data_IF_899764663235
#
_entry.id   IF_899764663235
#
_cell.length_a   1.000
_cell.length_b   1.000
_cell.length_c   1.000
_cell.angle_alpha   90.00
_cell.angle_beta   90.00
_cell.angle_gamma   90.00
#
_symmetry.space_group_name_H-M   'P 1'
#
loop_
_entity.id
_entity.type
_entity.pdbx_description
1 polymer ?
#
# COMPACT_ATOMS: atom_id res chain seq x y z
N UNK A 1 -20.15 4.59 -12.58
CA UNK A 1 -18.45 3.63 -12.45
C UNK A 1 -19.29 2.45 -14.17
N UNK A 2 -18.08 2.94 -14.86
CA UNK A 2 -18.10 1.55 -16.43
C UNK A 2 -17.32 0.99 -16.22
N UNK A 3 -17.67 -0.48 -16.41
CA UNK A 3 -16.92 -1.12 -16.47
C UNK A 3 -16.33 -1.42 -18.09
N UNK A 4 -15.26 -1.59 -18.27
CA UNK A 4 -14.35 -1.39 -19.85
C UNK A 4 -13.87 -3.31 -19.47
N UNK A 5 -13.92 -3.76 -21.23
CA UNK A 5 -13.24 -4.99 -21.36
C UNK A 5 -11.66 -4.51 -21.50
N UNK A 6 -10.72 -6.03 -20.77
CA UNK A 6 -9.52 -5.37 -21.30
C UNK A 6 -8.64 -5.83 -22.75
N UNK A 7 -9.73 -6.93 -23.12
CA UNK A 7 -9.29 -6.93 -25.03
C UNK A 7 -9.12 -6.68 -25.54
N UNK A 8 -8.47 -6.65 -26.40
CA UNK A 8 -7.84 -5.35 -26.96
C UNK A 8 -8.98 -5.23 -28.65
N UNK A 9 -9.49 -6.70 -29.18
CA UNK A 9 -10.91 -6.67 -29.73
C UNK A 9 -11.90 -5.70 -29.40
N UNK A 10 -12.46 -5.01 -27.94
CA UNK A 10 -13.07 -4.09 -27.20
C UNK A 10 -12.42 -2.83 -27.30
N UNK A 11 -11.57 -2.41 -27.94
CA UNK A 11 -11.05 -1.01 -28.39
C UNK A 11 -12.33 -0.27 -28.28
N UNK A 12 -13.45 -0.28 -28.92
CA UNK A 12 -14.37 0.34 -29.22
C UNK A 12 -14.96 0.71 -28.10
N UNK A 13 -15.77 -0.10 -27.40
CA UNK A 13 -16.08 0.06 -25.97
C UNK A 13 -15.05 1.10 -24.99
N UNK A 14 -13.88 1.06 -24.88
CA UNK A 14 -13.35 1.43 -23.98
C UNK A 14 -13.08 3.24 -24.73
N UNK A 15 -13.19 3.05 -25.84
CA UNK A 15 -13.50 4.37 -26.26
C UNK A 15 -14.53 5.04 -26.41
N UNK A 16 -16.01 5.08 -25.87
CA UNK A 16 -16.71 4.95 -25.97
C UNK A 16 -16.77 5.59 -24.57
N UNK A 17 -16.52 4.82 -23.83
CA UNK A 17 -16.34 4.91 -22.39
C UNK A 17 -15.40 6.13 -21.86
N UNK A 18 -14.33 6.48 -22.44
CA UNK A 18 -13.04 7.11 -22.13
C UNK A 18 -14.17 9.00 -22.73
N UNK A 19 -14.73 8.02 -23.41
CA UNK A 19 -15.57 9.98 -24.30
C UNK A 19 -16.50 10.48 -23.05
N UNK A 20 -16.78 9.33 -22.56
CA UNK A 20 -18.27 9.69 -21.30
C UNK A 20 -18.02 9.95 -20.17
N UNK A 21 -16.27 9.49 -19.67
CA UNK A 21 -16.15 9.19 -18.45
C UNK A 21 -14.84 10.80 -17.74
N UNK A 22 -15.81 11.15 -16.49
CA UNK A 22 -14.85 12.26 -15.84
C UNK A 22 -13.29 11.73 -15.75
N UNK A 23 -12.81 11.14 -15.37
CA UNK A 23 -11.57 10.06 -14.99
C UNK A 23 -11.40 8.58 -15.57
N UNK A 24 -10.60 7.68 -15.70
CA UNK A 24 -10.47 6.76 -15.85
C UNK A 24 -9.78 5.69 -14.90
N UNK A 25 -9.79 4.91 -14.36
CA UNK A 25 -9.02 3.65 -13.50
C UNK A 25 -8.10 2.90 -14.38
N UNK A 26 -6.74 3.27 -14.60
CA UNK A 26 -6.50 1.79 -15.48
C UNK A 26 -5.15 1.02 -14.53
N UNK A 27 -6.76 -0.09 -14.29
CA UNK A 27 -5.43 -1.41 -13.51
C UNK A 27 -4.76 -2.08 -14.24
N UNK A 28 -3.83 -2.52 -13.84
CA UNK A 28 -2.59 -3.03 -14.23
C UNK A 28 -2.51 -4.16 -13.22
N UNK A 29 -2.00 -5.46 -13.85
CA UNK A 29 -1.15 -6.34 -13.34
C UNK A 29 -0.12 -6.33 -12.45
N UNK A 30 0.37 -6.55 -11.52
CA UNK A 30 1.49 -6.63 -10.38
C UNK A 30 2.83 -7.74 -11.33
N UNK A 31 2.13 -8.65 -12.18
CA UNK A 31 2.96 -9.94 -12.21
C UNK A 31 3.25 -9.30 -13.73
N UNK A 32 2.22 -9.25 -14.80
CA UNK A 32 2.39 -8.99 -16.21
C UNK A 32 3.26 -7.29 -16.47
N UNK A 33 2.71 -6.53 -15.74
CA UNK A 33 3.06 -5.14 -15.54
C UNK A 33 2.66 -4.77 -17.00
N UNK A 34 3.26 -3.65 -17.33
CA UNK A 34 2.51 -2.72 -18.53
C UNK A 34 2.34 -3.23 -19.82
N UNK A 35 1.60 -3.46 -20.56
CA UNK A 35 1.65 -4.48 -22.03
C UNK A 35 1.42 -3.79 -22.97
N UNK A 36 0.66 -3.83 -24.31
CA UNK A 36 0.92 -2.76 -25.65
C UNK A 36 -0.31 -2.64 -25.26
N UNK A 37 -1.58 -3.39 -25.26
CA UNK A 37 -2.73 -2.71 -24.77
C UNK A 37 -2.83 -1.78 -23.81
N UNK A 38 -2.34 -2.17 -22.33
CA UNK A 38 -2.26 -1.14 -21.18
C UNK A 38 -1.93 0.46 -22.04
N UNK A 39 -0.41 0.53 -22.98
CA UNK A 39 -0.04 1.65 -23.20
C UNK A 39 -0.88 2.31 -24.10
N UNK A 40 -1.93 1.23 -25.74
CA UNK A 40 -2.56 2.15 -26.12
C UNK A 40 -4.23 2.65 -25.18
N UNK A 41 -4.38 2.43 -24.29
CA UNK A 41 -5.48 2.51 -23.62
C UNK A 41 -4.62 4.31 -22.47
N UNK A 42 -3.15 4.22 -22.26
CA UNK A 42 -2.80 5.30 -21.92
C UNK A 42 -3.01 6.69 -22.97
N UNK A 43 -2.34 5.99 -23.85
CA UNK A 43 -2.03 6.79 -25.22
C UNK A 43 -3.93 8.10 -25.71
N UNK A 44 -4.75 6.56 -25.36
CA UNK A 44 -5.67 7.00 -25.89
C UNK A 44 -6.91 8.06 -24.74
N UNK A 45 -6.66 7.98 -23.26
CA UNK A 45 -7.07 8.66 -22.33
C UNK A 45 -6.18 9.82 -22.61
N UNK A 46 -4.94 10.29 -22.86
CA UNK A 46 -4.13 11.19 -22.59
C UNK A 46 -4.63 12.04 -23.54
N UNK A 47 -5.21 11.45 -25.33
CA UNK A 47 -5.73 12.56 -26.27
C UNK A 47 -7.24 12.94 -25.89
N UNK A 48 -7.97 12.29 -25.18
CA UNK A 48 -9.10 12.46 -24.71
C UNK A 48 -8.94 13.32 -23.19
N UNK A 49 -7.76 13.73 -22.88
CA UNK A 49 -7.54 14.50 -21.63
C UNK A 49 -8.35 14.10 -20.15
N UNK A 50 -8.62 12.88 -20.33
CA UNK A 50 -9.19 12.33 -19.26
C UNK A 50 -8.43 11.70 -18.19
N UNK A 51 -8.47 12.23 -16.96
CA UNK A 51 -7.41 12.36 -15.76
C UNK A 51 -7.08 10.54 -15.31
N UNK A 52 -6.00 10.56 -15.08
CA UNK A 52 -5.77 8.64 -15.07
C UNK A 52 -5.33 8.88 -13.53
N UNK A 53 -5.86 7.46 -12.88
CA UNK A 53 -5.92 7.25 -11.22
C UNK A 53 -5.04 5.79 -11.57
N UNK A 54 -4.11 5.02 -11.38
CA UNK A 54 -3.79 3.63 -11.31
C UNK A 54 -4.03 2.46 -9.96
N UNK A 55 -4.36 1.45 -10.75
CA UNK A 55 -4.55 -0.26 -9.24
C UNK A 55 -3.94 -1.22 -9.89
N UNK A 56 -2.98 -1.10 -9.35
CA UNK A 56 -1.53 -2.33 -9.42
C UNK A 56 -2.49 -3.79 -8.85
N UNK A 57 -3.02 -4.44 -9.55
CA UNK A 57 -3.98 -5.42 -8.97
C UNK A 57 -3.15 -6.78 -9.27
N UNK A 58 -3.64 -7.88 -8.96
CA UNK A 58 -2.77 -9.16 -8.61
C UNK A 58 -1.36 -9.21 -7.60
N UNK A 59 -1.48 -8.08 -6.78
CA UNK A 59 -0.22 -8.08 -5.71
C UNK A 59 -0.05 -9.89 -4.87
N UNK A 60 -0.89 -10.39 -4.77
CA UNK A 60 -0.92 -11.33 -4.25
C UNK A 60 -0.37 -12.59 -5.25
N UNK A 61 -0.11 -12.78 -6.28
CA UNK A 61 0.25 -13.65 -7.21
C UNK A 61 2.14 -13.17 -7.04
N UNK A 62 2.57 -11.88 -6.49
CA UNK A 62 4.28 -12.06 -6.20
C UNK A 62 4.32 -12.49 -5.25
N UNK A 63 3.70 -12.89 -3.92
CA UNK A 63 3.60 -13.17 -2.62
C UNK A 63 3.70 -14.83 -3.61
N UNK A 64 2.55 -15.17 -3.82
CA UNK A 64 1.89 -16.61 -3.59
C UNK A 64 2.70 -17.53 -5.16
N UNK A 65 2.77 -16.77 -6.30
CA UNK A 65 2.72 -17.92 -7.16
C UNK A 65 5.02 -17.31 -7.72
N UNK A 66 4.79 -16.01 -7.64
CA UNK A 66 6.52 -16.03 -7.98
C UNK A 66 7.48 -15.57 -6.47
N UNK A 67 6.78 -15.92 -5.35
CA UNK A 67 7.53 -16.20 -4.44
C UNK A 67 8.70 -15.16 -3.88
N UNK A 68 8.37 -13.53 -4.80
CA UNK A 68 9.54 -12.63 -4.56
C UNK A 68 9.39 -12.18 -2.91
N UNK A 69 10.84 -11.86 -2.73
CA UNK A 69 11.21 -11.30 -1.30
C UNK A 69 10.69 -10.44 -1.22
N UNK A 70 10.14 -9.41 -0.22
CA UNK A 70 9.69 -8.18 -0.17
C UNK A 70 9.85 -6.82 -0.87
N UNK A 71 11.49 -7.24 -0.74
CA UNK A 71 12.25 -5.71 -1.41
C UNK A 71 11.82 -5.91 -2.61
N UNK A 72 12.48 -7.18 -3.55
CA UNK A 72 12.14 -7.53 -4.91
C UNK A 72 10.39 -6.91 -5.65
N UNK A 73 9.29 -7.23 -4.60
CA UNK A 73 8.41 -7.15 -4.91
C UNK A 73 8.09 -5.76 -4.47
N UNK A 74 8.69 -4.76 -3.85
CA UNK A 74 8.67 -3.69 -3.97
C UNK A 74 9.23 -2.89 -5.64
N UNK A 75 10.26 -2.84 -5.62
CA UNK A 75 11.00 -2.88 -7.07
C UNK A 75 9.93 -3.05 -7.99
N UNK A 76 9.70 -4.32 -8.03
CA UNK A 76 8.85 -4.90 -9.00
C UNK A 76 7.49 -3.88 -9.41
N UNK A 77 6.67 -3.48 -8.30
CA UNK A 77 5.79 -2.28 -8.25
C UNK A 77 6.37 -0.95 -8.71
N UNK A 78 7.24 -0.38 -8.05
CA UNK A 78 8.09 0.64 -8.57
C UNK A 78 8.20 0.90 -10.28
N UNK A 79 8.92 -0.60 -10.38
CA UNK A 79 9.15 -0.65 -11.60
C UNK A 79 8.18 -0.22 -12.85
N UNK A 80 6.99 -0.74 -12.53
CA UNK A 80 5.73 -0.85 -13.20
C UNK A 80 5.22 0.84 -13.12
N UNK A 81 5.00 1.74 -11.82
CA UNK A 81 4.64 3.02 -11.87
C UNK A 81 5.61 3.71 -12.70
N UNK A 82 6.76 3.70 -12.74
CA UNK A 82 8.02 3.92 -13.27
C UNK A 82 7.26 4.40 -14.73
N UNK A 83 7.28 2.69 -15.28
CA UNK A 83 6.57 2.40 -16.68
C UNK A 83 5.86 3.24 -17.36
N UNK A 84 4.50 3.04 -16.69
CA UNK A 84 3.39 3.92 -16.64
C UNK A 84 3.40 5.38 -17.11
N UNK A 85 4.44 6.10 -15.93
CA UNK A 85 4.92 7.33 -16.03
C UNK A 85 5.57 8.13 -17.16
N UNK A 86 6.51 6.91 -17.93
CA UNK A 86 7.46 7.24 -18.39
C UNK A 86 6.71 6.93 -20.01
N UNK A 87 5.30 6.27 -20.02
CA UNK A 87 4.00 6.36 -21.16
C UNK A 87 3.30 7.71 -21.44
N UNK A 88 3.11 8.37 -19.85
CA UNK A 88 2.45 9.42 -19.69
C UNK A 88 3.33 10.83 -20.62
N UNK A 89 4.41 10.92 -19.82
CA UNK A 89 5.37 11.86 -19.92
C UNK A 89 5.99 11.64 -21.68
N UNK A 90 6.01 10.68 -22.00
CA UNK A 90 6.27 10.66 -23.81
C UNK A 90 5.23 10.86 -24.44
N UNK A 91 3.62 11.04 -24.04
CA UNK A 91 2.94 11.19 -24.81
C UNK A 91 1.98 12.30 -24.39
N UNK A 92 2.57 13.00 -23.16
CA UNK A 92 1.63 14.18 -22.92
C UNK A 92 1.77 15.48 -23.70
N UNK A 93 2.17 15.60 -24.79
CA UNK A 93 1.78 16.90 -26.04
C UNK A 93 2.67 17.58 -25.62
N UNK A 94 3.67 18.09 -24.45
CA UNK A 94 3.82 19.44 -23.45
C UNK A 94 2.94 19.99 -22.95
N UNK A 95 2.14 19.26 -22.38
CA UNK A 95 1.32 19.35 -21.32
C UNK A 95 2.12 18.78 -20.18
N UNK A 96 2.02 20.03 -18.89
CA UNK A 96 2.57 19.16 -17.46
C UNK A 96 2.17 17.83 -17.14
N UNK A 97 2.72 16.83 -17.68
CA UNK A 97 1.88 15.71 -17.31
C UNK A 97 1.75 15.32 -15.84
N UNK A 98 0.25 14.39 -15.63
CA UNK A 98 -0.39 13.91 -14.56
C UNK A 98 0.89 13.14 -14.06
N UNK A 99 1.14 12.81 -13.31
CA UNK A 99 2.31 12.21 -11.98
C UNK A 99 1.20 11.30 -11.51
N UNK A 100 1.73 10.20 -11.97
CA UNK A 100 1.41 8.89 -11.09
C UNK A 100 2.40 8.30 -9.67
N UNK A 101 1.55 8.78 -8.21
CA UNK A 101 2.58 8.08 -7.59
C UNK A 101 1.60 8.02 -6.39
N UNK A 102 1.84 6.87 -5.34
CA UNK A 102 1.23 6.46 -4.48
C UNK A 102 1.43 7.56 -3.18
N UNK A 103 2.54 8.63 -3.03
CA UNK A 103 2.59 9.29 -2.00
C UNK A 103 1.23 10.91 -2.32
N UNK A 104 0.87 10.98 -3.71
CA UNK A 104 -0.10 11.84 -3.87
C UNK A 104 -1.40 11.08 -4.07
N UNK A 105 -1.38 9.63 -3.81
CA UNK A 105 -2.85 9.42 -3.85
C UNK A 105 -3.26 8.32 -4.78
N UNK A 106 -2.67 8.95 -5.77
CA UNK A 106 -3.60 8.45 -7.63
C UNK A 106 -3.16 7.06 -7.73
N UNK A 107 -2.45 6.07 -6.62
CA UNK A 107 -1.62 5.06 -7.39
C UNK A 107 -2.45 3.86 -5.89
N UNK A 108 -3.28 2.98 -6.06
CA UNK A 108 -3.92 1.80 -5.20
C UNK A 108 -2.93 0.88 -5.67
N UNK A 109 -3.09 -0.40 -4.34
CA UNK A 109 -2.23 -1.77 -4.13
C UNK A 109 -3.34 -2.26 -4.40
N UNK A 110 -3.81 -4.00 -4.62
CA UNK A 110 -5.10 -4.35 -4.58
C UNK A 110 -4.49 -6.18 -5.00
N UNK A 111 -5.84 -6.73 -4.35
CA UNK A 111 -5.78 -7.66 -5.21
C UNK A 111 -7.51 -8.41 -5.16
N UNK A 112 -8.14 -8.75 -6.16
CA UNK A 112 -9.40 -8.20 -6.34
C UNK A 112 -9.38 -9.94 -5.97
N UNK A 113 -8.47 -10.74 -6.39
CA UNK A 113 -8.69 -11.82 -5.72
C UNK A 113 -9.46 -12.63 -4.54
N UNK A 114 -8.57 -11.90 -3.58
CA UNK A 114 -8.24 -12.20 -2.51
C UNK A 114 -9.48 -10.51 -1.12
N UNK A 115 -9.83 -9.64 -1.89
CA UNK A 115 -11.36 -8.78 -2.02
C UNK A 115 -10.50 -7.56 -0.96
N UNK A 116 -9.76 -7.27 -1.34
CA UNK A 116 -8.55 -6.23 -0.50
C UNK A 116 -7.65 -4.77 -1.80
N UNK A 117 -8.34 -4.17 -1.18
CA UNK A 117 -7.07 -2.58 -1.96
C UNK A 117 -6.81 -1.60 -0.80
N UNK A 118 -5.62 -0.90 -0.75
CA UNK A 118 -5.13 -0.06 -0.53
C UNK A 118 -4.73 0.92 -1.10
N UNK A 119 -4.56 2.37 -0.94
CA UNK A 119 -3.59 3.50 -0.88
C UNK A 119 -3.06 3.68 0.02
N UNK A 120 -1.19 4.16 0.37
CA UNK A 120 -0.98 4.77 1.29
C UNK A 120 -1.75 5.49 2.23
N UNK A 121 -2.16 6.65 1.96
CA UNK A 121 -3.35 7.01 2.49
C UNK A 121 -4.36 6.22 3.71
N UNK A 122 -4.81 5.15 3.11
CA UNK A 122 -5.72 3.99 3.84
C UNK A 122 -4.92 3.44 4.24
N UNK A 123 -3.91 3.22 4.24
CA UNK A 123 -3.19 2.13 4.88
C UNK A 123 -2.21 2.90 6.16
N UNK A 124 -2.39 4.05 6.20
CA UNK A 124 -1.56 5.19 7.34
C UNK A 124 -2.52 4.96 8.34
N UNK A 125 -3.81 5.52 7.57
CA UNK A 125 -5.16 5.46 8.57
C UNK A 125 -5.62 3.99 9.53
N UNK A 126 -5.15 3.39 8.81
CA UNK A 126 -5.28 1.89 9.65
C UNK A 126 -4.25 1.76 10.47
N UNK A 127 -2.89 1.80 10.54
CA UNK A 127 -2.21 2.20 10.74
C UNK A 127 -2.20 2.98 12.03
N UNK A 128 -2.34 3.91 12.08
CA UNK A 128 -2.52 4.93 13.38
C UNK A 128 -3.74 4.59 13.92
N UNK A 129 -5.15 4.40 13.47
CA UNK A 129 -6.10 3.78 14.21
C UNK A 129 -5.90 2.47 15.65
N UNK A 130 -4.79 1.63 14.78
CA UNK A 130 -4.83 0.03 15.49
C UNK A 130 -3.64 0.38 16.24
N UNK A 131 -2.63 1.60 16.30
CA UNK A 131 -1.62 1.49 16.85
C UNK A 131 -1.28 2.90 18.00
N UNK A 132 -2.59 4.03 17.41
CA UNK A 132 -2.14 4.95 17.66
C UNK A 132 -3.31 5.32 18.78
N UNK A 133 -4.45 4.50 18.66
CA UNK A 133 -5.78 5.42 19.35
C UNK A 133 -5.34 5.07 20.69
N UNK A 134 -6.06 5.79 21.48
CA UNK A 134 -5.44 6.22 22.84
C UNK A 134 -6.23 4.86 23.77
N UNK A 135 -5.33 4.16 23.84
CA UNK A 135 -5.53 2.47 24.21
C UNK A 135 -6.16 2.84 26.26
N UNK A 136 -7.30 2.47 25.69
CA UNK A 136 -7.69 2.31 27.11
C UNK A 136 -7.49 0.93 27.64
N UNK A 137 -5.86 0.44 28.10
CA UNK A 137 -5.35 -0.05 28.50
C UNK A 137 -3.96 0.07 28.65
N UNK A 138 -2.89 0.14 29.77
CA UNK A 138 -1.70 0.90 30.36
C UNK A 138 -1.50 -0.89 29.57
N UNK A 139 -0.33 -0.30 29.30
CA UNK A 139 0.73 -1.75 28.36
C UNK A 139 1.92 -1.23 28.99
N UNK A 140 2.75 -2.74 29.11
CA UNK A 140 3.85 -1.67 30.01
C UNK A 140 5.05 -1.28 28.65
N UNK A 141 4.49 -1.46 27.70
CA UNK A 141 5.42 -0.64 26.67
C UNK A 141 5.44 0.93 25.98
N UNK A 142 4.13 1.43 26.73
CA UNK A 142 4.31 2.85 27.15
C UNK A 142 4.98 3.76 28.02
N UNK A 143 6.08 2.65 29.09
CA UNK A 143 6.60 3.05 30.53
C UNK A 143 8.06 3.14 29.93
N UNK A 144 8.38 2.52 28.68
CA UNK A 144 9.60 2.02 27.87
C UNK A 144 9.71 3.18 26.75
N UNK A 145 8.71 3.98 26.77
CA UNK A 145 8.71 5.44 25.51
C UNK A 145 8.76 6.61 26.09
N UNK A 146 8.32 6.47 27.45
CA UNK A 146 8.16 7.38 28.18
C UNK A 146 10.02 8.28 28.62
N UNK A 147 10.71 6.41 29.12
CA UNK A 147 12.09 6.61 29.38
C UNK A 147 12.74 7.42 28.56
N UNK A 148 12.60 6.71 27.17
CA UNK A 148 13.28 7.37 25.95
C UNK A 148 13.18 8.64 25.71
N UNK A 149 11.85 9.09 25.80
CA UNK A 149 11.43 10.69 25.39
C UNK A 149 12.17 11.24 26.35
N UNK A 150 12.41 10.94 27.52
CA UNK A 150 13.37 12.40 28.36
C UNK A 150 14.57 11.90 28.50
N UNK A 151 15.81 11.33 27.61
CA UNK A 151 16.94 11.42 27.26
C UNK A 151 17.42 12.21 25.98
N UNK A 152 16.08 13.33 25.43
CA UNK A 152 16.49 13.81 23.95
C UNK A 152 16.38 15.37 23.70
N UNK A 153 16.98 15.98 25.36
CA UNK A 153 16.88 17.50 25.03
C UNK A 153 18.14 17.89 24.69
N UNK A 154 19.14 17.19 23.94
CA UNK A 154 20.61 18.42 23.85
C UNK A 154 20.77 17.32 22.06
N UNK A 155 20.36 18.04 21.26
CA UNK A 155 20.89 18.36 20.13
C UNK A 155 20.15 18.62 18.75
N UNK A 156 20.90 19.44 18.27
CA UNK A 156 20.65 20.77 16.99
C UNK A 156 19.79 19.69 15.98
N UNK A 157 18.45 19.67 15.32
CA UNK A 157 18.10 18.82 14.83
C UNK A 157 17.43 19.62 13.36
N UNK A 158 18.16 19.00 12.90
CA UNK A 158 17.53 18.83 10.94
C UNK A 158 16.12 18.83 10.96
N UNK A 159 15.94 19.45 9.94
CA UNK A 159 13.87 19.89 10.29
C UNK A 159 12.99 18.72 9.80
N UNK A 160 13.96 18.01 9.68
CA UNK A 160 12.69 16.48 8.84
C UNK A 160 13.35 15.05 9.66
N UNK A 161 13.81 15.13 10.94
CA UNK A 161 13.92 13.90 11.89
C UNK A 161 12.40 14.23 12.90
N UNK A 162 11.56 13.36 12.27
CA UNK A 162 10.19 13.51 13.69
C UNK A 162 10.11 11.91 14.09
N UNK A 163 10.47 11.82 14.80
CA UNK A 163 10.25 10.23 15.59
C UNK A 163 9.20 10.08 15.94
N UNK A 164 8.66 8.55 15.82
CA UNK A 164 7.36 8.11 16.41
C UNK A 164 7.68 8.69 18.57
N UNK A 165 8.56 8.66 19.01
CA UNK A 165 8.66 9.24 19.77
C UNK A 165 8.65 10.61 20.14
N UNK A 166 8.66 11.74 19.24
CA UNK A 166 8.62 13.08 18.65
C UNK A 166 7.00 13.03 18.50
N UNK A 167 6.26 12.27 17.88
CA UNK A 167 4.34 12.32 18.07
C UNK A 167 4.10 12.05 19.30
N UNK A 168 4.63 13.04 20.24
CA UNK A 168 3.76 13.11 21.65
C UNK A 168 2.37 13.26 21.76
N UNK A 169 1.89 12.61 22.09
CA UNK A 169 0.19 12.00 22.47
C UNK A 169 -1.04 12.79 21.30
N UNK A 170 -0.31 13.42 20.87
CA UNK A 170 -0.83 14.74 20.01
C UNK A 170 -1.25 13.46 18.31
N UNK A 171 -2.54 13.84 18.32
CA UNK A 171 -2.87 12.68 17.06
C UNK A 171 -1.89 12.55 15.72
N UNK A 172 -1.12 11.57 15.84
CA UNK A 172 -0.73 11.43 14.37
C UNK A 172 -1.43 11.51 13.11
N UNK A 173 -0.72 12.34 11.94
CA UNK A 173 -1.05 12.48 11.26
C UNK A 173 -0.69 11.58 10.09
N UNK A 174 -1.97 10.91 9.77
CA UNK A 174 -1.75 9.81 8.99
C UNK A 174 -0.99 10.56 7.37
N UNK A 175 -1.77 11.46 7.11
CA UNK A 175 -1.04 12.13 5.78
C UNK A 175 0.55 12.26 5.67
N UNK A 176 0.68 12.21 7.19
CA UNK A 176 2.20 12.62 7.42
C UNK A 176 3.34 11.14 7.54
N UNK A 177 2.30 10.75 7.89
CA UNK A 177 2.81 8.59 7.65
C UNK A 177 2.79 8.32 6.22
N UNK A 178 1.16 8.69 5.44
CA UNK A 178 1.72 7.90 4.31
C UNK A 178 2.62 8.95 3.22
N UNK A 179 3.37 10.10 3.46
CA UNK A 179 3.97 11.00 2.69
C UNK A 179 5.49 9.80 3.10
N UNK A 180 5.73 8.96 3.55
CA UNK A 180 6.98 8.65 4.35
C UNK A 180 6.92 7.10 4.25
N UNK A 181 5.73 6.66 3.72
CA UNK A 181 5.61 5.04 3.33
C UNK A 181 6.27 4.57 1.93
N UNK A 182 6.83 5.69 1.36
CA UNK A 182 7.16 5.32 -0.34
C UNK A 182 8.27 5.73 -0.47
N UNK A 183 9.29 5.55 -1.65
CA UNK A 183 10.30 5.98 -2.17
C UNK A 183 11.50 5.60 -1.66
N UNK A 184 12.40 5.92 -1.81
CA UNK A 184 13.40 5.92 -0.81
C UNK A 184 14.35 6.42 0.71
N UNK A 185 12.77 5.92 1.27
CA UNK A 185 12.51 6.36 2.84
C UNK A 185 12.74 4.55 3.98
N UNK A 186 13.54 4.86 4.81
CA UNK A 186 13.86 3.91 5.35
C UNK A 186 13.27 4.00 6.71
N UNK A 187 13.16 3.00 7.87
CA UNK A 187 12.41 3.27 8.88
C UNK A 187 13.86 2.43 9.85
N UNK A 188 13.93 2.87 10.92
CA UNK A 188 15.10 2.64 11.66
C UNK A 188 13.88 2.15 13.07
N UNK A 189 14.24 0.78 13.27
CA UNK A 189 13.20 0.44 14.26
C UNK A 189 13.99 0.21 15.50
N UNK A 190 15.03 0.31 15.86
CA UNK A 190 15.76 0.80 17.11
C UNK A 190 15.55 1.96 17.72
N UNK A 191 15.90 3.32 16.72
CA UNK A 191 15.75 5.02 16.70
C UNK A 191 14.20 5.48 16.67
N UNK A 192 13.66 4.55 15.98
CA UNK A 192 12.32 4.68 15.88
C UNK A 192 12.07 6.04 14.88
N UNK A 193 13.43 6.51 14.02
CA UNK A 193 13.24 7.37 12.88
C UNK A 193 13.06 7.06 11.59
N UNK A 194 12.63 8.00 10.54
CA UNK A 194 12.57 7.85 9.34
C UNK A 194 13.47 8.60 8.33
N UNK A 195 14.70 8.16 7.55
CA UNK A 195 15.82 9.10 6.92
C UNK A 195 15.47 7.97 5.52
N UNK A 196 16.76 9.02 4.83
CA UNK A 196 16.34 9.05 3.28
C UNK A 196 17.69 8.34 2.98
N UNK A 197 18.38 7.69 4.00
CA UNK A 197 19.68 6.98 3.99
C UNK A 197 19.39 5.72 4.43
N UNK A 198 19.89 4.08 4.01
CA UNK A 198 19.68 3.06 5.13
C UNK A 198 20.51 3.67 6.18
N UNK A 199 20.38 3.26 7.78
CA UNK A 199 21.16 3.28 8.89
C UNK A 199 21.92 2.04 8.74
N UNK A 200 22.35 1.19 8.29
CA UNK A 200 23.14 0.14 7.91
C UNK A 200 22.75 -0.72 7.09
N UNK A 201 23.55 -1.44 6.56
CA UNK A 201 23.44 -2.25 5.31
C UNK A 201 22.09 -3.13 5.06
N UNK A 202 21.17 -3.95 6.20
CA UNK A 202 20.32 -4.41 6.17
C UNK A 202 19.04 -3.47 5.92
N UNK A 203 19.34 -2.41 6.49
CA UNK A 203 17.44 -1.57 6.63
C UNK A 203 16.88 -1.53 5.37
N UNK A 204 15.46 -2.22 5.64
CA UNK A 204 14.46 -1.87 4.54
C UNK A 204 13.80 -0.81 4.18
N UNK A 205 13.15 -0.56 2.99
CA UNK A 205 12.42 0.56 2.74
C UNK A 205 11.18 0.88 4.04
N UNK A 206 10.62 1.54 3.98
CA UNK A 206 9.64 1.37 4.93
C UNK A 206 8.50 1.26 4.33
N UNK A 207 8.04 1.39 2.84
CA UNK A 207 7.37 0.68 2.34
C UNK A 207 6.86 -1.18 3.17
N UNK A 208 8.30 -1.64 2.37
CA UNK A 208 8.62 -2.91 2.58
C UNK A 208 8.33 -3.25 4.35
N UNK A 209 8.97 -2.87 4.86
CA UNK A 209 8.87 -2.59 6.57
C UNK A 209 7.10 -2.96 7.09
N UNK A 210 6.50 -1.82 6.49
CA UNK A 210 5.00 -1.38 6.75
C UNK A 210 3.76 -2.26 6.18
N UNK A 211 4.14 -2.19 4.58
CA UNK A 211 2.88 -2.86 4.06
C UNK A 211 3.43 -4.24 3.84
N UNK A 212 4.52 -4.16 2.96
CA UNK A 212 4.60 -5.46 2.51
C UNK A 212 4.99 -6.85 3.49
N UNK A 213 5.86 -6.45 4.57
CA UNK A 213 6.06 -7.68 5.17
C UNK A 213 5.11 -8.08 6.37
N UNK A 214 4.08 -7.04 6.89
CA UNK A 214 3.21 -7.73 7.54
C UNK A 214 2.20 -8.53 6.34
N UNK A 215 2.02 -8.13 5.42
CA UNK A 215 1.18 -8.38 4.37
C UNK A 215 1.86 -9.89 3.87
N UNK A 216 3.11 -10.11 3.82
CA UNK A 216 3.56 -11.40 3.65
C UNK A 216 3.43 -12.44 4.77
N UNK A 217 3.42 -11.64 6.13
CA UNK A 217 3.21 -12.53 7.04
C UNK A 217 1.83 -13.08 7.21
N UNK A 218 0.95 -12.48 6.91
CA UNK A 218 -0.51 -12.65 7.00
C UNK A 218 -0.79 -14.07 5.54
N UNK A 219 -0.18 -13.86 4.46
CA UNK A 219 -0.32 -14.54 3.93
C UNK A 219 0.58 -16.18 4.41
N UNK A 220 1.47 -15.99 4.72
CA UNK A 220 2.53 -17.00 4.73
C UNK A 220 1.47 -18.23 6.29
N UNK A 221 1.23 -17.33 7.58
CA UNK A 221 0.25 -17.38 8.16
C UNK A 221 -0.97 -18.38 7.49
N UNK A 222 -1.57 -17.86 7.10
CA UNK A 222 -3.35 -18.23 6.36
C UNK A 222 -2.92 -19.23 5.73
N UNK A 223 -1.44 -19.49 4.88
CA UNK A 223 -1.53 -20.91 4.07
C UNK A 223 -0.95 -22.18 4.49
N UNK A 224 0.78 -21.93 5.78
CA UNK A 224 0.90 -22.50 6.39
C UNK A 224 0.59 -23.03 7.93
N UNK A 225 0.13 -22.07 8.45
CA UNK A 225 -0.43 -22.39 10.10
C UNK A 225 -1.41 -23.19 10.51
N UNK A 226 -1.50 -23.61 11.46
CA UNK A 226 -2.56 -24.30 11.96
C UNK A 226 -3.54 -23.10 12.65
N UNK A 227 -4.87 -23.92 12.98
CA UNK A 227 -5.76 -22.71 13.24
C UNK A 227 -5.46 -21.86 14.78
N UNK A 228 -4.82 -22.91 15.99
CA UNK A 228 -4.26 -22.09 16.89
C UNK A 228 -3.13 -21.13 16.96
N UNK A 229 -2.37 -21.97 16.07
CA UNK A 229 -0.64 -20.87 15.72
C UNK A 229 -1.50 -19.71 15.14
N UNK A 230 -2.21 -19.46 14.14
CA UNK A 230 -2.40 -18.46 12.79
C UNK A 230 -3.77 -17.75 14.16
N UNK A 231 -4.41 -17.82 14.92
CA UNK A 231 -5.16 -17.40 15.41
C UNK A 231 -4.27 -15.86 16.53
N UNK A 232 -2.86 -16.52 17.01
CA UNK A 232 -2.38 -16.14 17.89
C UNK A 232 -1.34 -14.78 16.84
N UNK A 233 -0.92 -16.03 15.81
CA UNK A 233 -0.56 -14.82 14.79
C UNK A 233 -1.25 -13.45 14.03
N UNK A 234 -2.64 -13.43 14.31
CA UNK A 234 -3.23 -12.92 13.14
C UNK A 234 -3.96 -11.57 14.59
N UNK A 235 -3.73 -12.14 15.66
CA UNK A 235 -3.66 -11.34 17.41
C UNK A 235 -2.59 -10.27 17.19
N UNK A 236 -1.48 -10.89 16.86
CA UNK A 236 -0.13 -10.10 16.80
C UNK A 236 -0.44 -9.08 15.84
N UNK A 237 -0.89 -9.27 15.43
CA UNK A 237 -1.83 -8.14 13.64
C UNK A 237 -2.61 -7.01 14.42
N UNK A 238 -3.24 -7.39 15.54
CA UNK A 238 -4.29 -6.45 16.15
C UNK A 238 -5.51 -7.26 15.46
N UNK A 239 -5.69 -8.46 15.32
CA UNK A 239 -6.89 -8.97 14.11
C UNK A 239 -7.38 -10.29 15.13
N UNK A 240 -8.64 -9.98 15.96
CA UNK A 240 -9.11 -10.86 16.15
C UNK A 240 -10.12 -11.91 15.85
N UNK A 241 -9.90 -13.10 15.58
CA UNK A 241 -10.80 -14.31 15.15
C UNK A 241 -11.21 -15.51 16.09
N UNK A 242 -12.50 -15.91 16.08
CA UNK A 242 -12.75 -17.12 16.71
C UNK A 242 -12.21 -18.60 16.24
N UNK A 243 -11.43 -19.32 16.48
CA UNK A 243 -11.11 -20.80 16.47
C UNK A 243 -11.69 -20.90 15.39
N UNK A 244 -13.43 -21.03 15.75
CA UNK A 244 -14.59 -21.98 13.99
C UNK A 244 -14.55 -20.95 13.44
N UNK A 245 -13.98 -19.87 13.09
CA UNK A 245 -14.16 -19.34 12.02
C UNK A 245 -12.53 -19.05 11.59
N UNK A 246 -11.53 -20.07 11.34
CA UNK A 246 -10.47 -20.04 11.04
C UNK A 246 -10.13 -21.46 10.30
N UNK A 247 -11.69 -22.46 10.98
CA UNK A 247 -11.80 -23.78 10.58
C UNK A 247 -12.29 -23.37 8.92
N UNK A 248 -12.14 -23.08 7.90
CA UNK A 248 -12.58 -22.63 6.82
C UNK A 248 -11.57 -23.26 5.84
N UNK A 249 -11.72 -23.35 4.44
CA UNK A 249 -10.54 -23.56 3.37
C UNK A 249 -10.02 -22.36 3.04
N UNK A 250 -8.87 -22.58 2.73
CA UNK A 250 -7.28 -21.48 2.68
C UNK A 250 -8.44 -20.01 1.65
N UNK A 251 -8.67 -20.07 0.88
CA UNK A 251 -9.44 -19.56 -0.21
C UNK A 251 -10.42 -18.36 0.39
N UNK A 252 -11.35 -18.80 1.13
CA UNK A 252 -12.54 -17.97 2.00
C UNK A 252 -11.69 -17.49 3.22
N UNK A 253 -10.76 -18.08 3.51
CA UNK A 253 -10.23 -17.98 5.15
C UNK A 253 -9.80 -16.40 4.19
N UNK A 254 -8.70 -16.95 3.54
CA UNK A 254 -7.65 -15.86 3.19
C UNK A 254 -8.92 -14.28 2.56
N UNK A 255 -9.72 -14.29 2.26
CA UNK A 255 -10.59 -13.54 1.98
C UNK A 255 -10.86 -12.53 3.43
N UNK A 256 -11.49 -13.43 4.23
CA UNK A 256 -11.64 -13.02 5.53
C UNK A 256 -11.08 -12.42 6.44
N UNK A 257 -9.97 -13.02 6.23
CA UNK A 257 -8.68 -12.30 6.75
C UNK A 257 -8.45 -11.00 6.44
N UNK A 258 -8.15 -11.16 4.59
CA UNK A 258 -7.89 -9.90 4.36
C UNK A 258 -8.89 -8.73 4.50
N UNK A 259 -10.11 -8.98 4.12
CA UNK A 259 -11.13 -8.04 4.45
C UNK A 259 -11.12 -7.13 6.00
N UNK A 260 -10.80 -7.92 6.85
CA UNK A 260 -10.68 -7.73 8.35
C UNK A 260 -9.39 -6.48 8.65
N UNK A 261 -7.98 -7.47 7.70
CA UNK A 261 -6.93 -6.56 7.74
C UNK A 261 -7.20 -5.00 6.60
N UNK A 262 -7.65 -4.76 5.99
CA UNK A 262 -7.41 -3.60 5.51
C UNK A 262 -9.10 -2.82 5.01
N UNK A 263 -9.68 -3.06 5.96
CA UNK A 263 -11.21 -3.20 6.05
C UNK A 263 -11.79 -2.53 4.70
N UNK A 264 -11.88 -3.83 3.68
CA UNK A 264 -12.35 -3.66 2.28
C UNK A 264 -11.92 -2.47 1.49
N UNK A 265 -12.41 -2.17 0.59
CA UNK A 265 -12.12 -0.60 -0.52
C UNK A 265 -11.89 0.38 -0.46
N UNK A 266 -11.53 0.88 1.01
CA UNK A 266 -11.15 1.89 1.28
C UNK A 266 -10.13 2.92 0.71
N UNK A 267 -9.16 2.29 0.30
CA UNK A 267 -8.15 2.48 -0.48
C UNK A 267 -8.53 2.83 -1.79
N UNK A 268 -9.49 2.17 -2.31
CA UNK A 268 -10.16 2.86 -3.44
C UNK A 268 -10.51 3.71 -3.95
N UNK A 269 -11.91 3.78 -2.94
CA UNK A 269 -12.87 5.03 -2.89
C UNK A 269 -11.80 6.31 -1.99
N UNK A 270 -10.78 6.58 -1.00
CA UNK A 270 -10.14 7.26 -1.29
C UNK A 270 -9.56 7.73 -2.41
N UNK A 271 -8.94 6.98 -2.90
CA UNK A 271 -7.78 7.23 -4.45
C UNK A 271 -8.97 8.17 -5.54
N UNK A 272 -10.11 8.06 -5.48
CA UNK A 272 -11.16 8.31 -7.00
C UNK A 272 -11.95 9.60 -6.05
N UNK A 273 -12.41 9.75 -4.91
CA UNK A 273 -12.69 11.06 -4.50
C UNK A 273 -11.97 12.22 -4.50
#
# INVERSE_FOLDING_TARGET
LIDCPGHVNFSGECTAALRAADSACLVVGAVEGVLLNTERLIKHALRQHVPLTLVINKVDRLILELKLPPADAYHKLVHTIDRVNAIIEQHSGGVAPQRLSPEIGNVCFASAQHGWCFSLLSFATLYVDHYWAPAAVPSRAADAAAAAAAAAEEGELDADATTPAAFGRSAVDASALARRLWGDRYFDAETGRFSRRPAHGGAQRSFVSFCLEPLYKVYSAVVGEESELLQATLAELGMQFRLKQLHIDAKPLMRLVMSRFFDGVRGFTSMVA
#
